data_IF_475957516328
#
_entry.id   IF_475957516328
#
_cell.length_a   1.000
_cell.length_b   1.000
_cell.length_c   1.000
_cell.angle_alpha   90.00
_cell.angle_beta   90.00
_cell.angle_gamma   90.00
#
_symmetry.space_group_name_H-M   'P 1'
#
loop_
_entity.id
_entity.type
_entity.pdbx_description
1 polymer ?
#
# COMPACT_ATOMS: atom_id res chain seq x y z
N UNK A 1 -7.47 -10.26 -10.22
CA UNK A 1 -7.98 -9.40 -10.06
C UNK A 1 -7.21 -8.62 -11.05
N UNK A 2 -6.38 -8.11 -10.96
CA UNK A 2 -5.42 -6.82 -12.02
C UNK A 2 -4.75 -7.38 -13.23
N UNK A 3 -4.66 -8.86 -13.28
CA UNK A 3 -4.04 -9.02 -14.53
C UNK A 3 -2.49 -8.43 -15.20
N UNK A 4 -2.28 -8.06 -16.20
CA UNK A 4 -1.27 -7.23 -17.09
C UNK A 4 -1.30 -5.94 -16.18
N UNK A 5 -2.52 -5.38 -15.60
CA UNK A 5 -2.22 -4.03 -15.10
C UNK A 5 -1.58 -3.91 -13.76
N UNK A 6 -1.62 -5.00 -13.55
CA UNK A 6 -0.86 -4.79 -11.61
C UNK A 6 0.64 -4.17 -11.82
N UNK A 7 1.37 -4.40 -12.95
CA UNK A 7 2.51 -3.76 -13.13
C UNK A 7 2.86 -2.13 -13.41
N UNK A 8 1.39 -1.73 -13.41
CA UNK A 8 1.06 -0.35 -13.36
C UNK A 8 0.63 0.11 -11.89
N UNK A 9 0.48 -0.09 -10.80
CA UNK A 9 -0.07 -0.12 -9.81
C UNK A 9 0.99 0.39 -9.02
N UNK A 10 1.49 1.06 -8.19
CA UNK A 10 2.04 1.40 -7.40
C UNK A 10 2.14 0.79 -5.65
N UNK A 11 2.45 -0.14 -5.31
CA UNK A 11 2.30 -1.10 -4.27
C UNK A 11 2.90 -0.35 -3.02
N UNK A 12 2.78 -0.29 -1.63
CA UNK A 12 3.93 0.31 -0.79
C UNK A 12 3.27 -0.46 0.42
N UNK A 13 3.48 -0.67 1.32
CA UNK A 13 4.08 -1.11 2.56
C UNK A 13 4.64 -0.38 3.46
N UNK A 14 3.25 0.45 4.37
CA UNK A 14 4.11 1.69 5.59
C UNK A 14 4.24 0.80 7.17
N UNK A 15 3.80 -0.70 6.65
CA UNK A 15 4.67 -1.45 8.00
C UNK A 15 6.18 -1.27 8.15
N UNK A 16 6.51 -1.01 6.92
CA UNK A 16 8.02 -1.26 6.78
C UNK A 16 8.45 0.22 7.45
N UNK A 17 7.65 1.42 7.83
CA UNK A 17 8.29 2.54 8.81
C UNK A 17 7.40 2.26 10.34
N UNK A 18 6.35 1.97 10.16
CA UNK A 18 5.45 1.80 11.44
C UNK A 18 5.28 0.50 12.01
N UNK A 19 5.97 -0.36 11.66
CA UNK A 19 5.68 -2.00 12.18
C UNK A 19 4.39 -2.50 11.94
N UNK A 20 4.04 -3.79 12.51
CA UNK A 20 2.69 -4.36 12.13
C UNK A 20 1.96 -4.21 13.68
N UNK A 21 1.31 -3.25 13.53
CA UNK A 21 0.25 -2.86 14.77
C UNK A 21 -0.71 -3.74 15.13
N UNK A 22 -1.15 -4.93 14.62
CA UNK A 22 -1.53 -6.48 14.24
C UNK A 22 -3.54 -5.49 14.05
N UNK A 23 -4.07 -5.55 15.14
CA UNK A 23 -5.62 -5.03 15.03
C UNK A 23 -5.91 -3.76 14.32
N UNK A 24 -4.87 -2.83 14.46
CA UNK A 24 -5.19 -1.44 14.61
C UNK A 24 -4.13 -1.58 12.83
N UNK A 25 -3.79 -2.09 12.36
CA UNK A 25 -2.92 -2.07 10.87
C UNK A 25 -4.10 -1.64 10.03
N UNK A 26 -4.72 -2.22 9.77
CA UNK A 26 -6.24 -1.76 8.66
C UNK A 26 -6.23 -0.48 8.96
N UNK A 27 -7.11 -0.05 10.42
CA UNK A 27 -7.11 1.55 10.77
C UNK A 27 -6.17 2.51 9.98
N UNK A 28 -4.83 2.25 10.59
CA UNK A 28 -3.56 3.18 10.12
C UNK A 28 -3.60 3.13 8.60
N UNK A 29 -3.47 1.80 8.27
CA UNK A 29 -3.09 1.91 6.95
C UNK A 29 -4.35 2.63 5.86
N UNK A 30 -5.51 2.59 6.28
CA UNK A 30 -6.80 3.31 5.51
C UNK A 30 -6.84 4.79 5.54
N UNK A 31 -6.98 5.22 6.85
CA UNK A 31 -6.22 6.42 6.71
C UNK A 31 -5.29 7.07 6.61
N UNK A 32 -4.09 6.79 6.13
CA UNK A 32 -2.93 7.03 5.17
C UNK A 32 -3.35 6.52 3.64
N UNK A 33 -4.02 5.82 3.01
CA UNK A 33 -4.67 5.88 2.11
C UNK A 33 -5.31 6.88 1.76
N UNK A 34 -6.29 7.19 2.63
CA UNK A 34 -6.78 8.82 2.24
C UNK A 34 -6.30 10.00 2.13
N UNK A 35 -5.01 9.90 3.31
CA UNK A 35 -4.03 11.13 3.12
C UNK A 35 -3.32 10.84 1.03
N UNK A 36 -2.95 9.82 1.52
CA UNK A 36 -2.43 9.40 -0.12
C UNK A 36 -2.94 9.97 -1.34
N UNK A 37 -4.13 10.00 -1.52
CA UNK A 37 -5.57 10.52 -2.15
C UNK A 37 -5.75 12.11 -1.93
N UNK A 38 -5.22 12.24 -1.00
CA UNK A 38 -5.44 14.34 -0.66
C UNK A 38 -4.36 14.91 -0.95
N UNK A 39 -3.48 14.35 -0.22
CA UNK A 39 -1.91 14.93 -0.70
C UNK A 39 -1.53 14.63 -1.91
N UNK A 40 -1.86 13.61 -2.76
CA UNK A 40 -1.00 13.29 -4.04
C UNK A 40 0.45 12.51 -3.54
N UNK A 41 0.53 12.05 -2.59
CA UNK A 41 1.86 11.45 -2.48
C UNK A 41 1.46 9.67 -2.22
N UNK A 42 2.13 9.02 -2.34
CA UNK A 42 2.51 7.33 -2.09
C UNK A 42 3.28 7.27 -1.10
N UNK A 43 3.40 6.68 0.17
CA UNK A 43 4.11 6.82 1.14
C UNK A 43 5.44 5.57 0.30
N UNK A 44 6.74 5.38 1.36
CA UNK A 44 7.94 4.40 0.59
C UNK A 44 7.38 3.10 1.22
N UNK A 45 7.91 2.47 0.93
CA UNK A 45 8.43 0.98 1.19
C UNK A 45 9.72 1.00 1.94
N UNK A 46 10.31 1.41 3.26
CA UNK A 46 11.69 1.35 3.31
C UNK A 46 12.11 0.48 3.35
N UNK A 47 13.60 0.18 3.35
CA UNK A 47 14.36 -0.51 3.28
C UNK A 47 14.31 -1.75 2.54
N UNK A 48 13.65 -1.18 0.88
CA UNK A 48 13.44 -1.99 0.24
C UNK A 48 15.21 -2.24 -1.20
N UNK A 49 16.10 -2.87 -0.57
CA UNK A 49 17.29 -2.81 -1.29
C UNK A 49 17.84 -3.91 -2.01
N UNK A 50 17.61 -5.44 -1.58
CA UNK A 50 16.89 -6.60 -2.52
C UNK A 50 16.15 -6.49 -3.00
N UNK A 51 15.45 -7.01 -3.98
CA UNK A 51 14.40 -7.14 -4.73
C UNK A 51 13.97 -8.84 -4.12
N UNK A 52 13.21 -8.84 -3.81
CA UNK A 52 12.88 -10.74 -4.86
C UNK A 52 12.32 -10.95 -5.75
N UNK A 53 12.87 -12.26 -6.44
CA UNK A 53 12.45 -12.42 -8.00
C UNK A 53 10.48 -12.06 -8.23
N UNK A 54 10.28 -13.11 -7.07
CA UNK A 54 8.45 -13.15 -7.26
C UNK A 54 7.93 -12.08 -6.86
N UNK A 55 8.65 -11.16 -6.24
CA UNK A 55 8.08 -10.13 -6.15
C UNK A 55 8.30 -9.01 -7.19
N UNK A 56 7.39 -8.88 -8.06
CA UNK A 56 7.73 -7.99 -9.38
C UNK A 56 6.95 -6.98 -9.50
N UNK A 57 6.30 -6.30 -8.19
CA UNK A 57 5.53 -5.23 -8.36
C UNK A 57 6.20 -3.99 -8.24
N UNK A 58 5.65 -2.68 -8.81
CA UNK A 58 6.05 -1.50 -8.09
C UNK A 58 6.20 -0.92 -6.60
N UNK A 59 7.20 -1.08 -5.79
CA UNK A 59 6.76 -1.29 -4.60
C UNK A 59 7.21 -0.08 -3.53
N UNK A 60 7.26 1.16 -4.92
CA UNK A 60 7.82 2.21 -4.55
C UNK A 60 8.72 2.52 -3.10
N UNK A 61 9.85 1.78 -3.79
CA UNK A 61 11.21 1.98 -2.61
C UNK A 61 11.54 3.21 -2.30
N UNK A 62 11.96 3.03 -0.94
CA UNK A 62 12.78 4.04 0.18
C UNK A 62 12.16 5.64 -0.11
N UNK A 63 11.89 5.72 -1.20
CA UNK A 63 11.49 7.24 -1.65
C UNK A 63 9.66 7.95 -2.33
N UNK A 64 9.28 8.22 -1.25
CA UNK A 64 7.84 8.73 -1.17
C UNK A 64 7.76 9.29 -2.51
N UNK A 65 6.67 8.74 -3.59
CA UNK A 65 6.14 9.15 -4.68
C UNK A 65 5.20 10.30 -4.80
N UNK A 66 5.17 11.67 -5.94
CA UNK A 66 4.47 12.52 -5.85
C UNK A 66 3.38 11.98 -7.29
N UNK A 67 2.36 12.01 -6.93
CA UNK A 67 1.27 10.85 -7.76
C UNK A 67 0.07 11.49 -7.55
N UNK A 68 -0.84 12.04 -8.60
CA UNK A 68 -2.39 11.80 -8.44
C UNK A 68 -2.93 10.50 -8.14
N UNK A 69 -3.52 10.30 -7.00
CA UNK A 69 -4.12 9.29 -6.69
C UNK A 69 -5.64 9.45 -6.32
N UNK A 70 -6.63 9.28 -7.12
CA UNK A 70 -8.27 8.85 -7.27
C UNK A 70 -8.48 7.43 -6.50
N UNK A 71 -8.18 6.76 -6.13
CA UNK A 71 -9.08 5.36 -6.01
C UNK A 71 -7.11 4.92 -5.54
N UNK A 72 -7.60 4.46 -4.25
CA UNK A 72 -6.67 3.36 -3.43
C UNK A 72 -7.18 1.92 -2.56
N UNK A 73 -6.71 1.07 -2.90
CA UNK A 73 -7.26 -0.25 -2.03
C UNK A 73 -6.15 -0.64 -0.83
N UNK A 74 -6.76 -0.93 0.12
CA UNK A 74 -5.83 -1.24 1.35
C UNK A 74 -6.46 -2.64 1.82
N UNK A 75 -5.49 -3.40 1.87
CA UNK A 75 -5.40 -4.61 2.11
C UNK A 75 -4.86 -5.34 3.53
N UNK A 76 -5.61 -6.09 4.17
CA UNK A 76 -5.59 -6.88 5.40
C UNK A 76 -5.74 -8.05 5.57
N UNK A 77 -4.66 -8.70 6.02
CA UNK A 77 -4.78 -10.44 5.50
C UNK A 77 -4.46 -11.00 6.78
N UNK A 78 -4.98 -11.43 7.68
CA UNK A 78 -4.87 -11.74 9.14
C UNK A 78 -4.88 -12.92 9.97
N UNK A 79 -4.00 -13.54 10.93
CA UNK A 79 -4.47 -14.86 11.67
C UNK A 79 -5.05 -15.38 11.64
N UNK A 80 -5.78 -16.60 11.33
CA UNK A 80 -7.23 -17.38 11.10
C UNK A 80 -7.51 -17.32 9.92
N UNK A 81 -6.99 -16.59 8.88
CA UNK A 81 -7.14 -16.82 7.42
C UNK A 81 -8.23 -15.30 7.30
N UNK A 82 -8.52 -14.33 7.98
CA UNK A 82 -9.70 -13.41 8.24
C UNK A 82 -8.43 -12.49 6.77
N UNK A 83 -9.15 -12.29 5.51
CA UNK A 83 -9.02 -11.57 4.20
C UNK A 83 -9.68 -10.63 4.60
N UNK A 84 -9.40 -9.19 4.47
CA UNK A 84 -10.33 -8.19 4.40
C UNK A 84 -9.49 -7.01 3.47
N UNK A 85 -10.49 -6.33 2.50
CA UNK A 85 -10.21 -5.39 1.85
C UNK A 85 -10.91 -4.23 1.67
N UNK A 86 -10.29 -2.82 1.57
CA UNK A 86 -11.37 -1.77 1.68
C UNK A 86 -10.34 -1.10 0.22
N UNK A 87 -11.45 -0.80 -0.66
CA UNK A 87 -11.52 0.24 -1.72
C UNK A 87 -12.10 1.65 -1.19
N UNK A 88 -11.54 2.26 -1.43
CA UNK A 88 -11.98 4.11 -1.95
C UNK A 88 -11.57 5.04 -2.95
N UNK A 89 -12.39 5.63 -3.20
CA UNK A 89 -12.05 6.45 -4.49
C UNK A 89 -12.56 7.99 -4.04
N UNK A 90 -11.63 9.25 -4.31
CA UNK A 90 -12.00 10.16 -4.05
C UNK A 90 -13.20 10.83 -4.45
N UNK A 91 -13.43 11.49 -3.64
CA UNK A 91 -14.87 12.49 -3.97
C UNK A 91 -14.81 13.47 -4.86
#
# INVERSE_FOLDING_TARGET
>A
VFGSHAKKVPVSSTKSMLGHQLGAAGAVEFAICCLSMEKGIIPPTINYETPDPDCGLDYVPNKARKAKVDVCMSNSLGFGGHNATLCVKKF
#
